data_IF_028689387418
#
_entry.id   IF_028689387418
#
_cell.length_a   1.000
_cell.length_b   1.000
_cell.length_c   1.000
_cell.angle_alpha   90.00
_cell.angle_beta   90.00
_cell.angle_gamma   90.00
#
_symmetry.space_group_name_H-M   'P 1'
#
loop_
_entity.id
_entity.type
_entity.pdbx_description
1 polymer ?
#
# COMPACT_ATOMS: atom_id res chain seq x y z
N UNK A 1 1.16 6.80 13.07
CA UNK A 1 0.59 5.88 12.23
C UNK A 1 1.45 5.30 10.61
N UNK A 2 1.10 4.78 10.04
CA UNK A 2 1.78 4.42 8.76
C UNK A 2 1.70 4.62 7.48
N UNK A 3 2.31 4.40 6.39
CA UNK A 3 1.44 4.99 5.02
C UNK A 3 2.27 3.35 4.50
N UNK A 4 1.35 2.98 3.81
CA UNK A 4 1.59 1.64 2.98
C UNK A 4 1.07 1.95 1.68
N UNK A 5 2.24 1.75 1.08
CA UNK A 5 1.95 1.79 -0.58
C UNK A 5 1.67 0.21 -1.12
N UNK A 6 1.13 -0.28 -1.88
CA UNK A 6 0.43 -1.64 -2.10
C UNK A 6 0.59 -1.44 -3.79
N UNK A 7 1.51 -2.49 -4.66
CA UNK A 7 1.56 -2.07 -5.80
C UNK A 7 1.49 -3.72 -6.74
N UNK A 8 0.85 -3.77 -7.63
CA UNK A 8 1.19 -4.87 -8.62
C UNK A 8 0.50 -4.77 -9.66
N UNK A 9 1.09 -5.75 -10.88
CA UNK A 9 0.92 -5.50 -11.92
C UNK A 9 -0.35 -5.86 -12.58
N UNK A 10 -0.78 -5.26 -13.20
CA UNK A 10 -2.32 -5.67 -13.83
C UNK A 10 -2.25 -6.18 -15.19
N UNK A 11 -2.91 -7.27 -15.42
CA UNK A 11 -2.91 -7.88 -16.49
C UNK A 11 -3.54 -6.46 -18.16
N UNK A 12 -3.68 -6.04 -17.30
CA UNK A 12 -4.97 -4.84 -18.37
C UNK A 12 -4.19 -3.40 -18.41
N UNK A 13 -4.21 -3.33 -17.36
CA UNK A 13 -3.66 -2.01 -17.02
C UNK A 13 -2.05 -1.49 -16.26
N UNK A 14 -1.58 -2.53 -16.40
CA UNK A 14 -0.04 -2.43 -15.63
C UNK A 14 0.31 -2.55 -14.72
N UNK A 15 1.07 -1.28 -13.79
CA UNK A 15 0.87 -1.60 -12.29
C UNK A 15 -0.37 -0.81 -12.37
N UNK A 16 -0.42 -1.26 -10.99
CA UNK A 16 -2.07 -0.82 -10.46
C UNK A 16 -1.84 -0.75 -9.14
N UNK A 17 -1.80 0.37 -8.02
CA UNK A 17 -1.65 0.35 -6.64
C UNK A 17 -2.49 1.86 -5.66
N UNK A 18 -2.16 1.53 -4.89
CA UNK A 18 -2.93 2.40 -3.78
C UNK A 18 -1.85 2.53 -2.88
N UNK A 19 -1.98 3.80 -1.78
CA UNK A 19 -1.38 3.93 -0.82
C UNK A 19 -2.61 3.75 0.31
N UNK A 20 -2.52 3.37 1.84
CA UNK A 20 -3.14 3.29 2.64
C UNK A 20 -2.33 3.61 3.96
N UNK A 21 -3.33 4.56 4.84
CA UNK A 21 -2.71 5.48 6.08
C UNK A 21 -3.15 4.46 7.41
N UNK A 22 -2.84 3.60 8.14
CA UNK A 22 -3.02 2.41 8.74
C UNK A 22 -2.71 3.14 10.43
N UNK A 23 -3.62 3.47 11.11
CA UNK A 23 -3.33 3.60 12.05
C UNK A 23 -3.28 2.37 13.29
N UNK A 24 -2.33 2.05 13.72
CA UNK A 24 -1.63 1.03 14.69
C UNK A 24 -0.44 1.29 14.98
N UNK A 25 -0.38 0.66 16.13
CA UNK A 25 0.62 0.13 16.77
C UNK A 25 2.27 0.31 16.16
N UNK A 26 1.98 -1.05 15.26
CA UNK A 26 3.50 -1.54 14.54
C UNK A 26 3.14 -1.52 13.20
N UNK A 27 4.53 -1.43 12.50
CA UNK A 27 4.50 -1.95 11.11
C UNK A 27 4.15 -2.85 10.49
N UNK A 28 4.50 -4.41 11.43
CA UNK A 28 4.36 -4.94 10.73
C UNK A 28 2.03 -5.61 10.94
N UNK A 29 1.91 -4.97 11.83
CA UNK A 29 0.27 -4.54 11.77
C UNK A 29 -0.16 -3.84 10.68
N UNK A 30 0.63 -2.88 10.74
CA UNK A 30 0.30 -1.79 9.47
C UNK A 30 0.20 -2.75 8.01
N UNK A 31 1.07 -3.44 7.93
CA UNK A 31 1.32 -3.74 6.26
C UNK A 31 0.48 -4.91 6.53
N UNK A 32 0.07 -5.76 7.73
CA UNK A 32 -0.67 -6.54 7.62
C UNK A 32 -2.01 -6.51 6.91
N UNK A 33 -2.11 -5.16 7.74
CA UNK A 33 -4.16 -4.32 7.17
C UNK A 33 -4.18 -4.01 6.09
N UNK A 34 -3.17 -3.23 5.88
CA UNK A 34 -3.33 -2.63 4.40
C UNK A 34 -3.48 -3.53 3.10
N UNK A 35 -2.56 -4.83 3.43
CA UNK A 35 -2.65 -5.52 2.25
C UNK A 35 -4.00 -6.58 2.65
N UNK A 36 -5.12 -6.39 3.46
CA UNK A 36 -5.71 -7.10 3.33
C UNK A 36 -6.80 -5.86 2.92
N UNK A 37 -7.02 -4.72 2.90
CA UNK A 37 -7.73 -3.79 2.35
C UNK A 37 -7.28 -3.38 1.15
N UNK A 38 -6.62 -3.59 0.80
CA UNK A 38 -6.10 -3.85 -0.37
C UNK A 38 -6.18 -4.74 -1.58
N UNK A 39 -6.18 -5.97 -1.16
CA UNK A 39 -7.07 -7.25 -1.66
C UNK A 39 -8.33 -7.50 -1.57
N UNK A 40 -9.00 -6.61 -0.47
CA UNK A 40 -10.56 -6.37 -0.05
C UNK A 40 -11.29 -5.51 -1.26
N UNK A 41 -10.74 -4.93 -1.99
CA UNK A 41 -10.89 -4.14 -2.63
C UNK A 41 -11.01 -4.33 -4.23
N UNK A 42 -10.19 -5.40 -4.44
CA UNK A 42 -9.42 -5.51 -6.04
C UNK A 42 -10.71 -7.17 -5.88
N UNK A 43 -11.32 -6.78 -7.41
CA UNK A 43 -11.82 -7.91 -8.08
C UNK A 43 -11.52 -9.00 -7.76
N UNK A 44 -11.93 -10.52 -8.55
CA UNK A 44 -11.87 -11.67 -8.60
C UNK A 44 -10.62 -11.67 -9.45
N UNK A 45 -10.67 -11.24 -10.52
CA UNK A 45 -9.17 -11.13 -11.76
C UNK A 45 -8.26 -10.92 -11.20
N UNK A 46 -8.37 -9.19 -10.50
CA UNK A 46 -7.24 -8.39 -10.07
C UNK A 46 -6.90 -9.18 -8.90
N UNK A 47 -7.51 -9.81 -7.94
CA UNK A 47 -6.87 -10.62 -6.85
C UNK A 47 -5.70 -11.60 -7.52
N UNK A 48 -6.39 -12.44 -8.47
CA UNK A 48 -5.86 -13.65 -8.78
C UNK A 48 -4.05 -13.00 -9.45
N UNK A 49 -4.23 -12.40 -10.37
CA UNK A 49 -2.98 -11.11 -10.85
C UNK A 49 -2.23 -11.09 -9.73
N UNK A 50 -2.67 -10.05 -8.39
CA UNK A 50 -1.65 -9.70 -7.43
C UNK A 50 -1.19 -10.73 -6.83
N UNK A 51 -1.92 -12.22 -6.78
CA UNK A 51 -1.28 -13.37 -5.99
C UNK A 51 -0.21 -13.90 -7.32
N UNK A 52 -0.53 -13.63 -8.15
CA UNK A 52 0.33 -14.42 -9.32
C UNK A 52 1.51 -13.71 -9.58
N UNK A 53 1.61 -12.49 -9.73
CA UNK A 53 2.69 -11.73 -9.99
C UNK A 53 3.31 -11.02 -8.83
N UNK A 54 2.56 -11.25 -7.47
CA UNK A 54 3.09 -10.36 -6.17
C UNK A 54 2.98 -9.06 -6.27
N UNK A 55 2.97 -8.64 -4.75
CA UNK A 55 2.82 -7.29 -4.17
C UNK A 55 4.48 -6.29 -3.94
N UNK A 56 4.63 -5.51 -4.56
CA UNK A 56 5.38 -4.58 -4.19
C UNK A 56 4.52 -4.07 -2.88
N UNK A 57 5.25 -4.08 -1.60
CA UNK A 57 4.91 -3.24 -0.02
C UNK A 57 6.12 -2.23 0.23
N UNK A 58 5.41 -1.09 0.07
CA UNK A 58 6.51 -0.10 0.72
C UNK A 58 5.75 0.21 1.85
N UNK A 59 6.35 0.32 3.11
CA UNK A 59 6.16 0.82 3.96
C UNK A 59 6.89 1.58 5.07
N UNK A 60 6.47 3.03 5.85
CA UNK A 60 6.85 3.95 6.29
C UNK A 60 5.94 4.39 7.16
N UNK A 61 6.95 4.75 8.75
CA UNK A 61 6.25 5.68 9.47
C UNK A 61 5.67 7.16 8.79
N UNK A 62 5.17 7.46 9.73
CA UNK A 62 4.34 8.91 9.99
C UNK A 62 4.40 9.35 11.13
N UNK A 63 5.34 10.33 11.08
CA UNK A 63 5.62 11.50 12.42
C UNK A 63 4.25 12.12 12.22
N UNK A 64 3.58 12.54 13.35
CA UNK A 64 2.32 13.60 13.53
C UNK A 64 2.78 14.22 13.14
N UNK A 65 3.26 15.77 13.28
CA UNK A 65 3.79 16.17 13.03
C UNK A 65 4.61 16.65 12.01
N UNK A 66 4.87 16.05 11.34
CA UNK A 66 5.57 16.55 10.25
C UNK A 66 4.58 15.75 8.73
N UNK A 67 3.82 15.24 8.94
CA UNK A 67 3.29 14.70 7.93
C UNK A 67 3.17 14.73 6.31
N UNK A 68 2.01 15.59 6.58
CA UNK A 68 1.35 15.45 4.84
C UNK A 68 2.56 15.79 4.15
N UNK A 69 3.05 17.12 4.28
CA UNK A 69 4.10 17.42 3.09
C UNK A 69 5.12 16.60 2.84
N UNK A 70 5.49 16.36 3.73
CA UNK A 70 6.56 15.22 3.93
C UNK A 70 6.46 13.79 3.16
N UNK A 71 5.51 13.71 3.44
CA UNK A 71 4.95 12.48 2.73
C UNK A 71 4.48 12.66 1.36
N UNK A 72 4.21 13.64 0.90
CA UNK A 72 4.08 14.28 -0.48
C UNK A 72 5.74 14.27 -1.54
N UNK A 73 6.34 14.80 -0.12
CA UNK A 73 7.92 14.88 -0.87
C UNK A 73 8.49 13.62 -1.03
N UNK A 74 8.07 13.09 -0.25
CA UNK A 74 8.90 11.71 0.03
C UNK A 74 8.28 10.81 -1.27
N UNK A 75 7.55 10.75 -1.79
CA UNK A 75 6.31 10.25 -2.83
C UNK A 75 7.41 10.53 -3.86
N UNK A 76 7.63 11.85 -4.27
CA UNK A 76 8.47 11.88 -5.22
C UNK A 76 9.83 11.61 -5.42
N UNK A 77 10.65 11.17 -4.31
CA UNK A 77 11.61 10.58 -4.26
C UNK A 77 11.90 9.55 -4.92
#
# INVERSE_FOLDING_TARGET
>A
MYSVKLEYQDRKNGPEGRTLQIDTGSMAAAIGKATREFLKSLDRKQRFDANKNGLTIVASKIADDEAPAEAANQASA
#
